data_IF_761564677060
#
_entry.id   IF_761564677060
#
_cell.length_a   1.000
_cell.length_b   1.000
_cell.length_c   1.000
_cell.angle_alpha   90.00
_cell.angle_beta   90.00
_cell.angle_gamma   90.00
#
_symmetry.space_group_name_H-M   'P 1'
#
loop_
_entity.id
_entity.type
_entity.pdbx_description
1 polymer ?
#
# COMPACT_ATOMS: atom_id res chain seq x y z
N UNK A 1 44.09 -31.42 46.41
CA UNK A 1 43.51 -30.54 47.03
C UNK A 1 41.90 -30.46 46.78
N UNK A 2 41.15 -31.06 47.32
CA UNK A 2 40.84 -31.66 48.68
C UNK A 2 39.41 -30.66 49.14
N UNK A 3 38.72 -30.09 48.98
CA UNK A 3 37.93 -30.83 49.91
C UNK A 3 36.26 -31.23 49.95
N UNK A 4 35.99 -32.54 50.23
CA UNK A 4 34.63 -32.98 50.19
C UNK A 4 33.65 -32.97 51.58
N UNK A 5 32.39 -32.43 51.81
CA UNK A 5 31.67 -32.62 52.26
C UNK A 5 29.84 -32.52 52.35
N UNK A 6 29.52 -34.08 52.18
CA UNK A 6 28.27 -34.62 51.77
C UNK A 6 27.56 -34.52 53.26
N UNK A 7 26.48 -33.97 53.47
CA UNK A 7 26.01 -34.42 54.97
C UNK A 7 24.09 -35.14 54.39
N UNK A 8 23.94 -35.72 54.39
CA UNK A 8 23.11 -36.92 54.02
C UNK A 8 21.95 -36.60 55.28
N UNK A 9 20.90 -36.59 54.84
CA UNK A 9 19.58 -37.01 55.46
C UNK A 9 17.97 -36.07 55.40
N UNK A 10 16.92 -36.75 54.72
CA UNK A 10 16.28 -38.08 54.90
C UNK A 10 15.14 -38.10 54.32
N UNK A 11 14.65 -39.02 52.95
CA UNK A 11 13.56 -39.14 52.55
C UNK A 11 12.27 -39.32 53.70
N UNK A 12 11.32 -39.24 53.79
CA UNK A 12 10.21 -40.17 52.77
C UNK A 12 9.20 -39.10 51.90
N UNK A 13 8.65 -39.93 50.76
CA UNK A 13 7.35 -40.10 50.20
C UNK A 13 6.28 -38.92 50.41
N UNK A 14 5.82 -37.62 49.36
CA UNK A 14 5.25 -37.28 49.72
C UNK A 14 4.61 -37.43 48.17
N UNK A 15 3.26 -38.01 48.58
CA UNK A 15 2.36 -38.72 47.52
C UNK A 15 2.15 -37.23 46.32
N UNK A 16 2.34 -38.30 44.67
CA UNK A 16 2.24 -36.80 43.76
C UNK A 16 0.25 -37.16 43.69
N UNK A 17 -0.10 -36.40 44.70
CA UNK A 17 -1.31 -36.49 44.25
C UNK A 17 -1.84 -35.20 43.25
N UNK A 18 -1.42 -35.63 41.97
CA UNK A 18 -1.81 -35.21 41.01
C UNK A 18 -3.79 -34.83 40.63
N UNK A 19 -4.22 -33.99 41.83
CA UNK A 19 -5.07 -33.28 41.51
C UNK A 19 -4.67 -32.76 40.36
N UNK A 20 -5.39 -32.96 39.07
CA UNK A 20 -6.33 -32.05 37.80
C UNK A 20 -6.82 -31.07 38.53
N UNK A 21 -6.18 -29.80 38.65
CA UNK A 21 -7.04 -28.53 38.57
C UNK A 21 -7.23 -27.92 37.54
N UNK A 22 -8.38 -28.35 36.93
CA UNK A 22 -9.26 -27.73 35.87
C UNK A 22 -9.08 -25.98 35.80
N UNK A 23 -7.78 -26.17 34.86
CA UNK A 23 -7.60 -24.66 34.42
C UNK A 23 -9.49 -24.45 33.26
N UNK A 24 -10.00 -23.69 33.93
CA UNK A 24 -10.88 -22.89 33.57
C UNK A 24 -11.17 -22.76 32.09
N UNK A 25 -11.67 -23.51 31.40
CA UNK A 25 -11.81 -23.20 29.60
C UNK A 25 -12.51 -21.56 29.53
N UNK A 26 -12.59 -20.76 30.40
CA UNK A 26 -12.52 -19.67 30.45
C UNK A 26 -11.78 -18.52 30.12
N UNK A 27 -10.50 -19.12 30.21
CA UNK A 27 -9.18 -18.41 29.90
C UNK A 27 -9.15 -18.21 28.17
N UNK A 28 -9.19 -19.55 27.60
CA UNK A 28 -8.82 -19.80 26.40
C UNK A 28 -10.20 -19.01 25.48
N UNK A 29 -11.25 -19.00 25.87
CA UNK A 29 -12.22 -18.32 24.99
C UNK A 29 -12.26 -16.94 25.16
N UNK A 30 -11.33 -16.16 26.14
CA UNK A 30 -11.21 -14.87 26.32
C UNK A 30 -10.31 -14.07 25.45
N UNK A 31 -8.88 -14.86 25.05
CA UNK A 31 -7.79 -14.87 24.27
C UNK A 31 -7.95 -14.76 22.91
N UNK A 32 -8.59 -15.96 22.51
CA UNK A 32 -9.23 -15.88 21.07
C UNK A 32 -9.93 -15.06 20.82
N UNK A 33 -11.03 -14.90 21.57
CA UNK A 33 -11.96 -13.29 21.26
C UNK A 33 -11.01 -12.07 21.16
N UNK A 34 -10.23 -11.71 21.74
CA UNK A 34 -9.68 -10.62 21.31
C UNK A 34 -8.52 -10.68 20.65
N UNK A 35 -8.04 -11.79 19.68
CA UNK A 35 -7.07 -12.40 18.89
C UNK A 35 -7.95 -11.97 17.81
N UNK A 36 -8.99 -12.83 17.46
CA UNK A 36 -10.33 -12.37 16.44
C UNK A 36 -10.48 -10.92 16.11
N UNK A 37 -11.40 -10.13 17.65
CA UNK A 37 -11.39 -8.52 17.38
C UNK A 37 -10.38 -8.28 17.16
N UNK A 38 -9.08 -8.44 17.09
CA UNK A 38 -7.63 -7.57 16.91
C UNK A 38 -7.65 -7.79 15.58
N UNK A 39 -7.57 -8.78 14.90
CA UNK A 39 -7.71 -9.12 13.10
C UNK A 39 -8.46 -8.36 12.60
N UNK A 40 -9.89 -8.59 13.04
CA UNK A 40 -11.22 -7.59 12.33
C UNK A 40 -10.96 -6.15 12.42
N UNK A 41 -10.16 -5.66 13.44
CA UNK A 41 -10.14 -4.83 13.27
C UNK A 41 -9.05 -3.84 12.40
N UNK A 42 -7.90 -4.96 12.54
CA UNK A 42 -6.49 -4.66 11.88
C UNK A 42 -7.23 -4.81 9.72
N UNK A 43 -8.08 -5.49 9.30
CA UNK A 43 -8.82 -5.61 8.34
C UNK A 43 -9.80 -4.08 7.88
N UNK A 44 -10.47 -3.93 9.12
CA UNK A 44 -11.14 -2.33 8.72
C UNK A 44 -10.34 -1.29 8.87
N UNK A 45 -9.22 -1.45 9.47
CA UNK A 45 -8.01 -0.13 9.18
C UNK A 45 -7.11 -0.17 7.88
N UNK A 46 -7.46 -1.75 6.89
CA UNK A 46 -6.92 -1.02 6.01
C UNK A 46 -7.82 -0.30 4.73
N UNK A 47 -7.16 0.43 4.42
CA UNK A 47 -7.80 1.47 3.27
C UNK A 47 -7.88 0.64 1.75
N UNK A 48 -9.37 0.43 1.67
CA UNK A 48 -9.55 -0.48 0.58
C UNK A 48 -8.75 0.39 -0.74
N UNK A 49 -8.09 0.24 -1.33
CA UNK A 49 -7.11 1.32 -2.35
C UNK A 49 -7.79 0.78 -3.65
N UNK A 50 -9.08 1.50 -3.83
CA UNK A 50 -9.87 0.76 -5.30
C UNK A 50 -8.93 2.56 -6.21
N UNK A 51 -9.48 1.33 -7.31
CA UNK A 51 -9.66 2.55 -8.80
C UNK A 51 -10.77 3.12 -8.80
N UNK A 52 -10.72 4.67 -8.71
CA UNK A 52 -11.91 5.27 -9.29
C UNK A 52 -12.90 4.73 -10.78
N UNK A 53 -14.39 4.74 -10.32
CA UNK A 53 -15.27 4.21 -11.60
C UNK A 53 -14.61 5.37 -12.45
N UNK A 54 -14.53 4.71 -14.00
CA UNK A 54 -14.71 5.17 -14.76
C UNK A 54 -16.50 5.84 -15.03
N UNK A 55 -16.67 7.26 -15.06
CA UNK A 55 -17.76 7.44 -15.85
C UNK A 55 -18.00 7.52 -17.00
N UNK A 56 -19.25 7.06 -17.50
CA UNK A 56 -19.50 6.67 -19.15
C UNK A 56 -19.76 8.21 -19.69
N UNK A 57 -19.68 9.25 -18.64
CA UNK A 57 -19.94 10.20 -19.73
C UNK A 57 -19.29 10.20 -20.87
N UNK A 58 -19.95 10.36 -22.57
CA UNK A 58 -19.21 10.47 -23.66
C UNK A 58 -18.72 11.88 -23.66
N UNK A 59 -17.42 11.80 -22.75
CA UNK A 59 -16.58 13.61 -23.04
C UNK A 59 -16.18 13.98 -24.71
N UNK A 60 -16.35 15.08 -25.26
CA UNK A 60 -16.18 15.26 -26.76
C UNK A 60 -15.51 14.56 -27.46
N UNK A 61 -15.63 14.34 -28.33
CA UNK A 61 -14.59 13.43 -29.11
C UNK A 61 -13.16 14.23 -29.36
N UNK A 62 -12.59 14.20 -28.65
CA UNK A 62 -10.69 14.30 -28.68
C UNK A 62 -10.36 14.23 -30.34
N UNK A 63 -10.11 15.23 -31.26
CA UNK A 63 -9.50 15.36 -32.01
C UNK A 63 -8.01 15.65 -32.23
N UNK A 64 -7.43 14.77 -32.77
CA UNK A 64 -5.85 14.97 -33.14
C UNK A 64 -5.23 16.37 -33.24
N UNK A 65 -6.08 16.81 -33.62
CA UNK A 65 -5.43 18.03 -34.12
C UNK A 65 -5.47 19.16 -33.29
N UNK A 66 -6.27 18.85 -32.34
CA UNK A 66 -6.79 20.27 -30.82
C UNK A 66 -5.93 19.93 -29.80
N UNK A 67 -5.14 18.61 -29.78
CA UNK A 67 -3.87 18.79 -28.79
C UNK A 67 -2.49 19.06 -29.17
N UNK A 68 -2.30 20.14 -28.61
CA UNK A 68 -0.99 20.40 -28.85
C UNK A 68 0.32 19.48 -28.65
N UNK A 69 0.05 18.64 -27.49
CA UNK A 69 0.84 17.87 -27.28
C UNK A 69 1.25 16.07 -28.04
N UNK A 70 -0.04 15.85 -28.56
CA UNK A 70 -0.90 14.79 -29.00
C UNK A 70 -2.02 14.00 -28.04
N UNK A 71 -2.06 12.86 -28.35
CA UNK A 71 -3.47 12.24 -27.39
C UNK A 71 -2.89 11.00 -26.43
N UNK A 72 -3.18 11.22 -25.49
CA UNK A 72 -3.20 9.70 -24.79
C UNK A 72 -3.89 8.91 -24.08
N UNK A 73 -3.57 8.12 -23.38
CA UNK A 73 -5.06 7.21 -22.97
C UNK A 73 -4.94 7.41 -21.61
N UNK A 74 -6.25 8.03 -20.67
CA UNK A 74 -6.06 8.50 -19.53
C UNK A 74 -6.52 6.62 -18.89
N UNK A 75 -6.79 6.60 -17.60
CA UNK A 75 -6.72 5.48 -16.90
C UNK A 75 -8.02 4.58 -17.32
N UNK A 76 -9.21 5.22 -18.00
CA UNK A 76 -10.19 5.01 -18.24
C UNK A 76 -9.87 4.27 -19.99
N UNK A 77 -8.73 4.52 -20.40
CA UNK A 77 -9.03 3.86 -21.70
C UNK A 77 -9.29 5.16 -22.81
N UNK A 78 -9.77 5.83 -22.30
CA UNK A 78 -10.43 7.33 -23.11
C UNK A 78 -9.15 7.99 -23.64
N UNK A 79 -9.72 8.29 -24.85
CA UNK A 79 -8.36 9.40 -25.24
C UNK A 79 -8.39 10.50 -24.76
N UNK A 80 -7.61 10.90 -24.22
CA UNK A 80 -7.40 13.00 -24.23
C UNK A 80 -6.19 13.44 -24.29
N UNK A 81 -6.19 15.03 -24.65
CA UNK A 81 -5.16 15.60 -24.60
C UNK A 81 -3.77 15.39 -23.90
N UNK A 82 -2.98 14.67 -23.99
CA UNK A 82 -1.57 14.92 -23.48
C UNK A 82 -0.99 16.11 -22.85
N UNK A 83 -0.49 15.95 -21.98
CA UNK A 83 0.46 17.08 -20.71
C UNK A 83 1.77 17.61 -21.95
N UNK A 84 1.90 18.96 -21.33
CA UNK A 84 2.92 19.36 -21.60
C UNK A 84 3.76 19.62 -21.16
N UNK A 85 6.01 20.07 -20.98
CA UNK A 85 6.41 20.14 -20.48
C UNK A 85 6.15 21.26 -19.31
N UNK A 86 6.66 20.55 -18.20
CA UNK A 86 6.38 21.00 -16.43
C UNK A 86 5.03 21.11 -16.16
N UNK A 87 3.94 20.94 -17.26
CA UNK A 87 2.74 20.69 -16.46
C UNK A 87 2.47 19.31 -15.56
N UNK A 88 1.14 19.43 -14.41
CA UNK A 88 1.22 17.90 -13.53
C UNK A 88 0.88 16.99 -14.73
N UNK A 89 1.32 15.96 -13.56
CA UNK A 89 0.93 15.06 -14.30
C UNK A 89 1.06 13.66 -13.11
N UNK A 90 0.09 12.28 -13.57
CA UNK A 90 0.70 11.19 -12.69
C UNK A 90 -0.50 11.15 -11.37
N UNK A 91 -0.27 10.91 -10.55
CA UNK A 91 -1.21 10.23 -9.27
C UNK A 91 -1.38 8.83 -9.38
N UNK A 92 -2.04 8.33 -8.33
CA UNK A 92 -2.16 7.19 -8.36
C UNK A 92 -2.72 5.87 -9.87
N UNK A 93 -3.80 6.81 -10.21
CA UNK A 93 -4.78 6.12 -11.45
C UNK A 93 -4.39 7.11 -12.86
N UNK A 94 -3.09 7.97 -12.78
CA UNK A 94 -3.09 9.15 -13.70
C UNK A 94 -3.73 10.06 -13.63
N UNK A 95 -4.54 10.30 -12.76
CA UNK A 95 -6.00 10.78 -12.44
C UNK A 95 -5.22 12.76 -12.93
N UNK A 96 -4.05 13.10 -12.68
CA UNK A 96 -3.14 14.16 -13.11
C UNK A 96 -3.02 14.20 -14.53
N UNK A 97 -2.97 13.66 -15.56
CA UNK A 97 -2.60 13.26 -16.95
C UNK A 97 -1.63 12.73 -17.19
N UNK A 98 -1.31 12.48 -18.15
CA UNK A 98 -0.28 11.77 -19.26
C UNK A 98 0.47 12.44 -19.99
N UNK A 99 1.82 12.87 -19.36
CA UNK A 99 2.55 13.43 -20.05
C UNK A 99 2.73 12.71 -21.93
N UNK A 100 2.92 13.94 -22.87
CA UNK A 100 3.06 13.58 -24.36
C UNK A 100 4.23 13.11 -24.92
N UNK A 101 4.61 12.93 -25.76
CA UNK A 101 5.57 12.23 -26.69
C UNK A 101 6.93 13.16 -25.71
N UNK A 102 7.89 11.99 -25.82
CA UNK A 102 8.99 12.50 -25.20
C UNK A 102 9.56 13.16 -24.15
N UNK A 103 8.12 13.20 -23.53
CA UNK A 103 8.37 13.56 -21.77
C UNK A 103 7.65 12.27 -21.11
N UNK A 104 8.12 12.06 -19.62
CA UNK A 104 7.86 11.69 -18.89
C UNK A 104 7.47 12.15 -17.30
N UNK A 105 6.63 11.58 -16.57
CA UNK A 105 6.21 11.73 -15.04
C UNK A 105 7.44 11.52 -14.28
N UNK A 106 7.36 12.71 -13.93
CA UNK A 106 8.65 12.75 -12.54
C UNK A 106 8.50 14.06 -11.88
N UNK A 107 7.88 13.44 -10.37
CA UNK A 107 7.61 14.43 -9.33
C UNK A 107 6.36 15.15 -9.25
N UNK A 108 5.50 14.78 -10.08
CA UNK A 108 4.12 15.12 -10.67
C UNK A 108 4.09 16.38 -11.45
N UNK A 109 5.32 16.31 -12.30
CA UNK A 109 5.45 17.06 -13.56
C UNK A 109 6.00 16.18 -14.41
N UNK A 110 5.85 17.03 -16.24
CA UNK A 110 6.53 16.16 -17.27
C UNK A 110 7.70 16.82 -17.54
N UNK A 111 8.36 16.10 -17.41
CA UNK A 111 9.89 15.87 -17.73
C UNK A 111 10.84 15.31 -18.92
N UNK A 112 11.15 16.05 -19.75
CA UNK A 112 12.28 15.89 -21.06
C UNK A 112 11.99 17.09 -21.77
N UNK A 113 12.04 16.81 -23.20
CA UNK A 113 11.86 17.79 -24.49
C UNK A 113 10.36 17.15 -25.04
N UNK A 114 9.57 17.93 -25.59
CA UNK A 114 8.96 18.06 -26.93
C UNK A 114 8.95 17.75 -27.95
N UNK A 115 9.10 16.65 -28.76
CA UNK A 115 9.16 16.59 -30.32
C UNK A 115 8.32 17.59 -30.91
N UNK A 116 7.48 18.19 -30.57
CA UNK A 116 6.28 18.92 -31.58
C UNK A 116 6.60 20.54 -30.95
N UNK A 117 6.84 21.22 -29.53
CA UNK A 117 7.22 22.35 -29.22
C UNK A 117 8.58 22.59 -29.59
N UNK A 118 9.61 21.65 -28.78
CA UNK A 118 10.73 21.62 -28.88
C UNK A 118 10.76 22.71 -27.62
N UNK A 119 10.20 22.76 -26.76
CA UNK A 119 10.45 22.85 -25.09
C UNK A 119 10.55 21.98 -24.58
N UNK A 120 11.60 22.28 -23.13
CA UNK A 120 11.81 21.20 -22.82
C UNK A 120 12.06 21.56 -21.07
N UNK A 121 11.03 20.75 -19.97
CA UNK A 121 11.97 20.97 -18.88
C UNK A 121 12.42 19.61 -18.04
N UNK A 122 13.15 20.37 -16.77
CA UNK A 122 13.85 19.31 -16.28
C UNK A 122 13.96 19.45 -14.86
N UNK A 123 13.01 20.17 -14.26
CA UNK A 123 12.74 20.42 -12.79
C UNK A 123 12.53 19.49 -12.01
N UNK A 124 12.70 19.45 -10.59
CA UNK A 124 12.49 19.00 -9.31
C UNK A 124 13.08 17.47 -9.16
N UNK A 125 13.92 17.54 -8.41
CA UNK A 125 14.11 16.28 -7.39
C UNK A 125 13.27 15.94 -6.53
N UNK A 126 12.61 14.94 -6.29
CA UNK A 126 11.78 14.09 -5.51
C UNK A 126 12.28 12.67 -5.23
#
# INVERSE_FOLDING_TARGET
>A
SDLFSIQFSSRPSLNLHQSSNMRNSSASLNATFLLMASLVLFMFAMETNGAPNCELEVGEPVSPKNCKFGVAMDWCRRPVCSKGPGESCGGRWMQHGTCGTGLYCQCNRCTGCSPVTLDCFYGQFC
#
